data_IF_379292676881
#
_entry.id   IF_379292676881
#
_cell.length_a   1.000
_cell.length_b   1.000
_cell.length_c   1.000
_cell.angle_alpha   90.00
_cell.angle_beta   90.00
_cell.angle_gamma   90.00
#
_symmetry.space_group_name_H-M   'P 1'
#
loop_
_entity.id
_entity.type
_entity.pdbx_description
1 polymer ?
#
# COMPACT_ATOMS: atom_id res chain seq x y z
N UNK A 1 21.20 -6.89 7.21
CA UNK A 1 20.43 -8.05 8.14
C UNK A 1 19.46 -7.40 9.03
N UNK A 2 18.14 -7.50 8.62
CA UNK A 2 16.92 -7.13 8.83
C UNK A 2 15.93 -8.22 9.91
N UNK A 3 15.97 -8.26 11.00
CA UNK A 3 15.12 -9.20 11.65
C UNK A 3 14.47 -10.13 10.81
N UNK A 4 14.39 -11.31 11.09
CA UNK A 4 13.37 -12.51 10.18
C UNK A 4 13.85 -13.65 11.04
N UNK A 5 13.05 -14.85 10.76
CA UNK A 5 13.20 -16.19 11.23
C UNK A 5 14.33 -16.89 10.44
N UNK A 6 14.95 -17.28 11.81
CA UNK A 6 16.17 -18.61 11.20
C UNK A 6 16.35 -18.85 10.03
N UNK A 7 16.66 -18.77 8.91
CA UNK A 7 17.05 -19.38 7.67
C UNK A 7 16.28 -18.26 6.76
N UNK A 8 15.69 -17.30 7.18
CA UNK A 8 15.04 -16.11 6.05
C UNK A 8 16.16 -15.79 4.90
N UNK A 9 15.85 -15.49 4.12
CA UNK A 9 15.98 -14.89 2.85
C UNK A 9 15.66 -14.20 2.02
N UNK A 10 15.37 -12.57 2.10
CA UNK A 10 14.16 -12.17 1.78
C UNK A 10 15.23 -11.09 0.35
N UNK A 11 14.62 -11.37 -0.80
CA UNK A 11 15.16 -10.34 -1.78
C UNK A 11 13.67 -9.62 -2.63
N UNK A 12 12.70 -10.17 -2.09
CA UNK A 12 11.50 -9.26 -2.58
C UNK A 12 10.42 -8.63 -1.52
N UNK A 13 10.35 -7.38 -1.71
CA UNK A 13 9.23 -6.60 -0.95
C UNK A 13 8.11 -6.11 -1.55
N UNK A 14 7.06 -5.25 -0.91
CA UNK A 14 5.76 -4.64 -1.33
C UNK A 14 6.23 -3.34 -2.34
N UNK A 15 5.74 -3.36 -3.32
CA UNK A 15 5.93 -2.34 -3.58
C UNK A 15 4.98 -1.04 -2.53
N UNK A 16 5.29 -0.23 -1.99
CA UNK A 16 4.10 1.19 -1.31
C UNK A 16 3.82 2.36 -2.04
N UNK A 17 2.70 2.59 -1.70
CA UNK A 17 1.77 3.90 -1.62
C UNK A 17 1.42 4.24 -0.29
N UNK A 18 1.28 5.70 -0.42
CA UNK A 18 0.21 6.35 1.13
C UNK A 18 -0.65 7.10 0.22
N UNK A 19 -2.11 6.84 -0.02
CA UNK A 19 -3.35 7.88 -0.45
C UNK A 19 -3.88 8.79 0.74
N UNK A 20 -4.14 10.10 0.12
CA UNK A 20 -4.92 10.58 1.29
C UNK A 20 -5.59 11.22 0.35
N UNK A 21 -7.29 10.95 1.19
CA UNK A 21 -8.36 11.24 0.43
C UNK A 21 -8.93 12.57 1.51
N UNK A 22 -9.27 13.54 0.77
CA UNK A 22 -9.71 14.85 1.77
C UNK A 22 -11.34 15.25 0.64
N UNK A 23 -12.56 15.67 1.91
CA UNK A 23 -13.60 15.77 1.14
C UNK A 23 -14.20 16.80 1.68
N UNK A 24 -14.52 17.88 0.61
CA UNK A 24 -15.09 19.03 1.18
C UNK A 24 -16.52 18.91 1.09
N UNK A 25 -17.57 18.83 2.09
CA UNK A 25 -18.47 18.96 2.39
C UNK A 25 -19.60 19.93 2.52
N UNK A 26 -21.02 20.03 2.54
CA UNK A 26 -21.47 21.26 2.13
C UNK A 26 -23.19 20.97 3.78
N UNK A 27 -22.49 21.62 4.93
CA UNK A 27 -23.64 21.54 5.94
C UNK A 27 -25.06 22.47 5.98
N UNK A 28 -26.11 21.65 5.83
CA UNK A 28 -27.39 22.06 5.60
C UNK A 28 -28.19 21.60 7.05
N UNK A 29 -28.63 22.54 7.81
CA UNK A 29 -29.82 22.21 8.81
C UNK A 29 -30.92 20.75 8.03
N UNK A 30 -30.54 19.57 9.24
CA UNK A 30 -30.77 18.76 9.04
C UNK A 30 -31.97 18.10 8.46
N UNK A 31 -32.92 19.12 8.84
CA UNK A 31 -34.73 19.08 8.41
C UNK A 31 -34.46 19.30 7.31
N UNK A 32 -33.62 20.31 6.51
CA UNK A 32 -33.86 20.85 4.97
C UNK A 32 -32.54 20.56 3.99
N UNK A 33 -32.12 19.55 4.63
CA UNK A 33 -30.95 18.89 4.01
C UNK A 33 -31.13 18.15 2.94
N UNK A 34 -32.79 17.60 2.49
CA UNK A 34 -32.78 16.82 0.95
C UNK A 34 -32.43 17.48 -0.15
N UNK A 35 -31.47 16.36 -1.05
CA UNK A 35 -30.90 17.39 -2.30
C UNK A 35 -29.78 18.43 -2.45
N UNK A 36 -29.63 18.85 -1.10
CA UNK A 36 -28.39 19.93 -0.52
C UNK A 36 -27.51 19.47 0.09
N UNK A 37 -27.67 18.48 1.06
CA UNK A 37 -26.37 18.59 1.91
C UNK A 37 -25.50 17.76 1.58
N UNK A 38 -24.20 17.85 1.26
CA UNK A 38 -22.79 17.02 1.28
C UNK A 38 -22.42 16.77 2.50
N UNK A 39 -22.70 15.83 3.19
CA UNK A 39 -22.00 15.07 4.77
C UNK A 39 -20.73 14.27 4.02
N UNK A 40 -19.21 15.10 4.19
CA UNK A 40 -18.21 14.55 4.07
C UNK A 40 -17.93 13.41 4.75
N UNK A 41 -17.80 12.81 6.20
CA UNK A 41 -18.28 11.97 6.98
C UNK A 41 -18.49 10.64 6.27
N UNK A 42 -20.01 10.49 5.16
CA UNK A 42 -20.44 9.89 4.30
C UNK A 42 -19.89 9.62 3.29
N UNK A 43 -19.44 10.43 2.71
CA UNK A 43 -18.60 10.52 1.94
C UNK A 43 -17.16 9.52 1.70
N UNK A 44 -16.45 9.56 2.80
CA UNK A 44 -15.39 8.85 3.04
C UNK A 44 -15.33 7.49 3.14
N UNK A 45 -16.70 7.35 4.29
CA UNK A 45 -17.28 6.10 4.54
C UNK A 45 -17.56 5.47 3.27
N UNK A 46 -18.46 5.92 2.33
CA UNK A 46 -18.84 5.40 1.07
C UNK A 46 -17.55 5.02 -0.27
N UNK A 47 -15.87 5.73 0.01
CA UNK A 47 -15.17 5.16 -0.55
C UNK A 47 -14.62 3.90 -0.19
N UNK A 48 -14.84 4.19 1.26
CA UNK A 48 -14.22 3.11 1.82
C UNK A 48 -15.00 1.78 1.80
N UNK A 49 -16.64 1.93 1.55
CA UNK A 49 -17.05 0.54 0.81
C UNK A 49 -17.00 0.11 -0.21
N UNK A 50 -16.54 1.29 -1.30
CA UNK A 50 -16.43 0.86 -2.80
C UNK A 50 -14.87 0.23 -2.73
N UNK A 51 -14.09 -0.16 -1.58
CA UNK A 51 -12.78 -0.46 -2.08
C UNK A 51 -12.91 -2.00 -1.16
N UNK A 52 -12.17 -2.88 -2.04
CA UNK A 52 -12.51 -4.47 -2.10
C UNK A 52 -11.97 -5.19 -0.59
N UNK A 53 -13.17 -5.57 -0.16
CA UNK A 53 -13.21 -6.12 2.19
C UNK A 53 -12.19 -7.27 1.96
N UNK A 54 -12.20 -8.20 0.70
CA UNK A 54 -10.85 -9.14 0.97
C UNK A 54 -9.75 -8.42 0.63
N UNK A 55 -9.41 -7.54 0.03
CA UNK A 55 -7.92 -6.51 0.06
C UNK A 55 -7.85 -5.81 1.07
N UNK A 56 -8.14 -6.51 2.21
CA UNK A 56 -7.71 -5.55 3.68
C UNK A 56 -6.71 -6.52 4.27
N UNK A 57 -5.86 -5.84 4.87
CA UNK A 57 -4.36 -6.64 5.70
C UNK A 57 -5.16 -7.76 6.53
N UNK A 58 -6.53 -7.59 6.96
CA UNK A 58 -6.59 -8.83 7.66
C UNK A 58 -7.19 -10.06 7.18
N UNK A 59 -7.20 -9.66 6.07
CA UNK A 59 -8.14 -11.10 4.85
C UNK A 59 -6.76 -11.08 3.63
N UNK A 60 -5.55 -10.84 4.03
CA UNK A 60 -4.57 -10.72 2.65
C UNK A 60 -3.57 -11.84 3.30
N UNK A 61 -2.84 -12.40 2.36
CA UNK A 61 -1.26 -13.10 3.23
C UNK A 61 -0.07 -13.26 2.16
N UNK A 62 0.93 -13.72 2.41
CA UNK A 62 1.87 -13.75 1.48
C UNK A 62 2.27 -12.54 0.35
N UNK A 63 1.72 -13.06 -1.12
CA UNK A 63 1.59 -11.87 -2.00
C UNK A 63 0.32 -11.48 -1.85
N UNK A 64 -0.45 -11.71 -1.83
CA UNK A 64 -1.72 -10.50 -1.33
C UNK A 64 -1.57 -9.29 -1.05
N UNK A 65 -1.92 -8.12 -2.34
CA UNK A 65 -1.62 -6.80 -2.16
C UNK A 65 -2.68 -6.21 -1.13
N UNK A 66 -2.75 -5.00 -0.36
CA UNK A 66 -3.85 -4.26 0.25
C UNK A 66 -4.18 -3.19 0.24
N UNK A 67 -5.39 -2.47 0.74
CA UNK A 67 -5.86 -1.34 0.82
C UNK A 67 -6.25 -1.12 2.46
N UNK A 68 -5.13 -0.84 2.87
CA UNK A 68 -5.00 -0.53 4.78
C UNK A 68 -5.90 0.54 4.88
N UNK A 69 -7.11 1.11 5.46
CA UNK A 69 -7.13 2.47 6.28
C UNK A 69 -6.68 2.67 7.30
N UNK A 70 -6.01 3.78 7.51
CA UNK A 70 -4.90 3.58 8.90
C UNK A 70 -5.38 4.57 9.39
N UNK A 71 -6.43 5.80 9.07
CA UNK A 71 -7.31 6.92 9.61
C UNK A 71 -8.11 7.50 8.63
N UNK A 72 -9.24 8.10 9.65
CA UNK A 72 -10.15 8.47 9.43
C UNK A 72 -10.30 9.54 10.30
N UNK A 73 -11.00 10.65 9.91
CA UNK A 73 -11.10 11.42 10.56
C UNK A 73 -12.34 13.11 10.01
N UNK A 74 -13.35 13.64 10.56
CA UNK A 74 -13.59 14.67 10.11
C UNK A 74 -14.84 15.10 10.86
N UNK A 75 -15.99 15.75 10.09
CA UNK A 75 -17.19 16.46 10.33
C UNK A 75 -18.16 16.65 9.43
N UNK A 76 -19.18 17.05 9.12
CA UNK A 76 -19.76 17.24 8.30
C UNK A 76 -19.35 17.96 7.16
N UNK A 77 -18.73 19.00 7.49
CA UNK A 77 -18.30 20.05 6.29
C UNK A 77 -16.89 19.47 6.03
N UNK A 78 -16.31 19.29 6.36
CA UNK A 78 -14.87 18.72 5.87
C UNK A 78 -14.13 17.15 6.35
N UNK A 79 -14.01 16.17 5.80
CA UNK A 79 -12.98 14.66 6.16
C UNK A 79 -12.02 14.76 5.65
N UNK A 80 -11.17 13.76 6.39
CA UNK A 80 -9.70 12.54 5.54
C UNK A 80 -10.18 11.24 5.72
N UNK A 81 -9.94 10.45 5.03
CA UNK A 81 -8.69 9.24 4.94
C UNK A 81 -7.94 9.09 4.57
N UNK A 82 -6.99 8.37 5.12
CA UNK A 82 -5.47 7.82 5.13
C UNK A 82 -5.47 6.37 4.24
N UNK A 83 -4.74 6.17 3.34
CA UNK A 83 -4.79 4.58 2.90
C UNK A 83 -3.04 4.46 2.82
N UNK A 84 -2.79 2.81 3.52
CA UNK A 84 -1.19 2.07 2.77
C UNK A 84 -1.92 1.26 1.94
N UNK A 85 -1.41 1.58 1.03
CA UNK A 85 -1.44 0.84 -0.77
C UNK A 85 -0.47 -0.48 -0.75
N UNK A 86 -0.16 -1.19 -0.85
CA UNK A 86 1.19 -2.30 -0.66
C UNK A 86 0.36 -3.78 -1.89
N UNK A 87 1.73 -4.08 -2.63
CA UNK A 87 1.39 -5.50 -3.65
C UNK A 87 2.91 -5.52 -3.84
N UNK A 88 3.14 -7.01 -3.93
CA UNK A 88 4.42 -7.71 -4.29
C UNK A 88 4.60 -7.22 -6.22
N UNK A 89 3.41 -7.49 -6.69
CA UNK A 89 3.33 -7.03 -8.29
C UNK A 89 3.59 -5.31 -8.75
N UNK A 90 4.34 -5.18 -9.19
CA UNK A 90 4.04 -3.60 -9.95
C UNK A 90 2.81 -3.24 -10.61
N UNK A 91 2.72 -4.73 -10.91
CA UNK A 91 1.35 -4.10 -12.23
C UNK A 91 0.17 -3.85 -11.47
N UNK A 92 -0.30 -5.04 -10.44
CA UNK A 92 -1.56 -5.16 -8.99
C UNK A 92 -1.22 -3.91 -8.75
N UNK A 93 -0.08 -3.77 -8.42
CA UNK A 93 0.32 -1.93 -7.23
C UNK A 93 -0.65 -0.92 -8.32
N UNK A 94 0.38 -0.62 -9.40
CA UNK A 94 -0.45 0.71 -9.63
C UNK A 94 -1.92 0.46 -10.51
N UNK A 95 -2.48 -1.18 -10.58
CA UNK A 95 -4.15 -0.84 -11.02
C UNK A 95 -4.98 -0.56 -9.97
N UNK A 96 -4.19 -0.63 -8.42
CA UNK A 96 -5.02 -0.34 -6.89
C UNK A 96 -4.72 0.87 -7.25
N UNK A 97 -3.51 1.53 -7.46
CA UNK A 97 -3.73 3.06 -7.36
C UNK A 97 -5.04 3.55 -8.22
N UNK A 98 -4.51 3.00 -9.49
CA UNK A 98 -6.33 2.84 -10.62
C UNK A 98 -7.40 3.08 -10.26
N UNK A 99 -7.52 2.07 -9.51
CA UNK A 99 -9.18 1.72 -9.11
C UNK A 99 -9.57 2.72 -7.89
N UNK A 100 -8.40 2.89 -7.15
CA UNK A 100 -8.94 4.05 -5.97
C UNK A 100 -9.09 5.30 -6.40
N UNK A 101 -8.06 5.84 -7.66
CA UNK A 101 -8.77 7.54 -8.33
C UNK A 101 -10.35 6.79 -9.28
N UNK A 102 -10.41 6.09 -9.74
CA UNK A 102 -11.98 5.69 -10.23
C UNK A 102 -12.68 5.33 -9.25
N UNK A 103 -12.70 4.88 -8.07
CA UNK A 103 -14.08 5.45 -7.00
C UNK A 103 -14.03 6.88 -6.85
N UNK A 104 -12.91 7.51 -6.72
CA UNK A 104 -12.82 8.81 -6.06
C UNK A 104 -13.92 9.86 -7.47
N UNK A 105 -12.86 9.14 -8.97
CA UNK A 105 -14.05 9.84 -10.14
C UNK A 105 -15.30 9.28 -10.00
N UNK A 106 -15.92 8.83 -9.68
CA UNK A 106 -17.43 8.35 -10.05
C UNK A 106 -18.02 8.80 -8.61
N UNK A 107 -17.44 8.88 -7.54
CA UNK A 107 -18.13 9.78 -6.24
C UNK A 107 -17.98 11.08 -6.60
N UNK A 108 -16.89 12.07 -7.46
CA UNK A 108 -16.92 13.22 -7.62
C UNK A 108 -18.00 13.39 -8.90
N UNK A 109 -18.28 12.40 -9.80
CA UNK A 109 -20.05 12.60 -10.31
C UNK A 109 -21.06 12.70 -9.53
N UNK A 110 -21.56 12.36 -8.37
CA UNK A 110 -22.45 11.78 -7.88
C UNK A 110 -22.27 13.27 -6.83
N UNK A 111 -21.44 13.65 -6.26
CA UNK A 111 -21.42 14.64 -5.32
C UNK A 111 -21.07 16.26 -6.02
N UNK A 112 -20.32 16.20 -7.14
CA UNK A 112 -19.92 17.27 -7.44
C UNK A 112 -17.96 17.49 -7.85
N UNK A 113 -17.33 18.16 -9.00
CA UNK A 113 -16.09 18.06 -9.36
C UNK A 113 -15.68 18.72 -8.01
N UNK A 114 -14.45 18.43 -7.40
CA UNK A 114 -13.77 19.02 -6.27
C UNK A 114 -14.28 19.17 -4.87
N UNK A 115 -15.55 17.81 -4.80
CA UNK A 115 -15.90 17.39 -3.43
C UNK A 115 -15.22 16.90 -2.62
N UNK A 116 -14.09 15.67 -3.71
CA UNK A 116 -12.98 15.20 -3.34
C UNK A 116 -12.02 15.23 -3.88
N UNK A 117 -10.70 15.23 -3.22
CA UNK A 117 -9.47 15.37 -3.68
C UNK A 117 -8.50 13.92 -3.21
N UNK A 118 -7.93 13.60 -4.17
CA UNK A 118 -6.99 12.36 -3.96
C UNK A 118 -5.61 12.87 -4.02
N UNK A 119 -4.48 12.10 -3.01
CA UNK A 119 -3.13 12.36 -3.67
C UNK A 119 -2.64 11.21 -3.06
N UNK A 120 -1.56 10.40 -4.14
CA UNK A 120 -0.81 9.20 -3.99
C UNK A 120 0.43 9.33 -4.25
N UNK A 121 1.17 9.13 -2.89
CA UNK A 121 2.36 9.25 -3.38
C UNK A 121 3.47 7.74 -2.71
N UNK A 122 4.07 7.32 -3.90
CA UNK A 122 4.59 6.21 -3.35
C UNK A 122 5.90 6.49 -2.98
N UNK A 123 6.45 5.57 -1.97
CA UNK A 123 6.74 5.53 -1.13
C UNK A 123 8.48 4.49 -1.46
N UNK A 124 8.59 3.41 -1.29
CA UNK A 124 9.06 2.60 -2.09
C UNK A 124 8.91 1.30 -2.87
N UNK A 125 9.46 0.46 -3.82
CA UNK A 125 9.47 -0.31 -5.02
C UNK A 125 10.07 -1.32 -4.34
N UNK A 126 9.76 -2.80 -4.84
CA UNK A 126 10.28 -3.91 -4.73
C UNK A 126 11.57 -4.62 -5.20
N UNK A 127 12.48 -4.35 -4.38
CA UNK A 127 13.54 -4.57 -4.85
C UNK A 127 13.75 -5.53 -5.35
N UNK A 128 12.95 -6.78 -5.73
CA UNK A 128 13.19 -7.75 -6.74
C UNK A 128 13.91 -7.48 -8.00
N UNK A 129 13.25 -6.67 -8.59
CA UNK A 129 13.27 -5.67 -10.09
C UNK A 129 14.96 -5.14 -9.93
N UNK A 130 15.35 -4.95 -8.72
CA UNK A 130 17.14 -4.64 -8.88
C UNK A 130 18.29 -5.66 -8.61
N UNK A 131 17.91 -6.76 -7.30
CA UNK A 131 18.43 -7.97 -6.90
C UNK A 131 18.19 -9.02 -8.01
N UNK A 132 17.64 -9.68 -8.95
CA UNK A 132 17.35 -10.41 -9.49
C UNK A 132 18.18 -10.65 -10.63
N UNK A 133 18.67 -9.64 -11.39
CA UNK A 133 19.43 -9.31 -12.41
C UNK A 133 20.76 -9.55 -11.61
N UNK A 134 21.29 -9.82 -10.24
CA UNK A 134 22.13 -10.13 -9.86
C UNK A 134 22.28 -11.41 -9.07
N UNK A 135 21.91 -12.66 -9.31
CA UNK A 135 21.85 -13.97 -9.01
C UNK A 135 23.34 -14.12 -8.02
N UNK A 136 24.24 -13.57 -8.60
CA UNK A 136 25.47 -14.33 -8.14
C UNK A 136 25.42 -13.44 -6.58
N UNK A 137 24.46 -12.51 -6.10
CA UNK A 137 24.14 -12.22 -4.55
C UNK A 137 23.67 -12.99 -4.20
N UNK A 138 22.77 -13.26 -4.40
CA UNK A 138 21.76 -14.33 -3.88
C UNK A 138 22.43 -15.48 -3.43
N UNK A 139 22.96 -16.33 -4.68
CA UNK A 139 23.57 -17.69 -4.60
C UNK A 139 24.99 -17.54 -3.55
N UNK A 140 25.34 -16.11 -3.09
CA UNK A 140 26.80 -15.76 -2.36
C UNK A 140 25.84 -15.92 -1.01
N UNK A 141 24.65 -15.68 -0.17
CA UNK A 141 24.37 -15.62 0.57
C UNK A 141 23.91 -17.03 0.85
N UNK A 142 22.77 -17.41 -0.33
CA UNK A 142 22.27 -18.86 0.22
C UNK A 142 23.70 -19.66 0.49
N UNK A 143 24.81 -19.71 -0.19
CA UNK A 143 25.99 -20.81 0.04
C UNK A 143 26.87 -20.41 1.95
N UNK A 144 26.73 -19.20 1.69
CA UNK A 144 27.35 -18.90 3.01
C UNK A 144 26.47 -19.30 4.27
N UNK A 145 25.04 -19.14 4.12
CA UNK A 145 23.99 -19.78 5.01
C UNK A 145 24.19 -21.45 5.49
N UNK A 146 24.42 -22.50 4.52
CA UNK A 146 24.25 -23.52 4.51
C UNK A 146 25.98 -23.82 5.04
N UNK A 147 27.11 -22.72 4.56
CA UNK A 147 28.48 -23.18 5.35
C UNK A 147 28.26 -22.72 6.70
N UNK A 148 27.26 -21.73 7.46
CA UNK A 148 26.90 -21.84 8.40
C UNK A 148 25.98 -22.99 9.40
N UNK A 149 25.65 -23.86 8.63
CA UNK A 149 24.20 -25.07 8.69
C UNK A 149 23.23 -24.50 8.70
N UNK A 150 23.23 -23.62 8.22
CA UNK A 150 21.28 -22.81 8.34
C UNK A 150 21.08 -23.46 6.90
N UNK A 151 19.24 -23.49 6.82
CA UNK A 151 18.87 -24.00 5.50
C UNK A 151 18.50 -22.71 5.13
N UNK A 152 18.66 -22.03 3.83
CA UNK A 152 17.80 -20.76 3.04
C UNK A 152 16.34 -21.07 3.10
N UNK A 153 15.72 -20.43 3.09
CA UNK A 153 14.21 -20.15 3.12
C UNK A 153 14.11 -18.89 2.57
N UNK A 154 13.58 -18.83 1.42
CA UNK A 154 13.11 -17.75 0.27
C UNK A 154 12.09 -17.19 0.72
N UNK A 155 11.10 -16.21 1.19
CA UNK A 155 10.54 -15.64 1.65
C UNK A 155 9.82 -14.15 0.89
N UNK A 156 8.67 -13.48 0.28
CA UNK A 156 8.30 -12.58 0.46
C UNK A 156 8.45 -11.32 1.56
N UNK A 157 9.08 -10.28 1.82
CA UNK A 157 8.92 -9.51 2.91
C UNK A 157 6.97 -8.56 2.77
N UNK A 158 6.79 -8.96 3.38
CA UNK A 158 5.49 -7.74 4.02
C UNK A 158 5.50 -6.40 4.09
N UNK A 159 6.40 -6.13 3.73
CA UNK A 159 6.78 -4.81 4.55
C UNK A 159 7.85 -3.64 3.00
N UNK A 160 8.34 -2.64 3.90
CA UNK A 160 9.42 -2.13 3.34
C UNK A 160 10.86 -2.48 3.95
N UNK A 161 12.22 -2.00 3.25
CA UNK A 161 13.29 -2.79 3.85
C UNK A 161 14.02 -1.92 3.76
N UNK A 162 15.55 -1.81 4.41
CA UNK A 162 16.32 -1.05 4.18
C UNK A 162 17.27 -1.35 2.77
N UNK A 163 17.40 -2.57 2.62
CA UNK A 163 17.80 -3.45 1.69
C UNK A 163 17.13 -2.94 0.26
N UNK A 164 15.26 -2.90 0.13
CA UNK A 164 14.61 -2.24 -0.52
C UNK A 164 15.41 -0.89 -1.75
N UNK A 165 15.40 0.19 -0.09
CA UNK A 165 16.00 1.64 -0.84
C UNK A 165 17.87 1.50 -1.53
N UNK A 166 18.87 0.62 -0.87
CA UNK A 166 19.95 0.93 -1.35
C UNK A 166 19.84 0.19 -2.47
N UNK A 167 19.07 -1.27 -3.27
CA UNK A 167 18.73 -1.88 -4.01
C UNK A 167 18.60 -1.03 -5.74
N UNK A 168 17.72 0.29 -5.27
CA UNK A 168 17.56 1.30 -5.98
C UNK A 168 18.08 2.03 -6.31
N UNK A 169 19.06 2.50 -5.05
CA UNK A 169 20.78 3.39 -5.37
C UNK A 169 21.62 2.23 -6.20
N UNK A 170 21.57 1.30 -6.44
CA UNK A 170 22.55 0.89 -7.38
C UNK A 170 23.24 -0.45 -6.24
N UNK A 171 22.89 -0.80 -5.39
CA UNK A 171 23.46 -1.90 -4.45
C UNK A 171 22.60 -2.60 -4.27
N UNK A 172 22.50 -3.94 -4.98
CA UNK A 172 21.24 -5.36 -4.82
C UNK A 172 21.47 -5.77 -3.61
N UNK A 173 20.73 -5.56 -2.95
CA UNK A 173 20.83 -5.86 -1.47
C UNK A 173 19.78 -6.37 -1.05
N UNK A 174 19.78 -8.22 -0.63
CA UNK A 174 18.90 -8.60 -0.22
C UNK A 174 18.83 -9.09 1.34
N UNK A 175 18.00 -8.98 1.90
CA UNK A 175 17.93 -9.42 3.38
C UNK A 175 18.01 -10.84 4.31
N UNK A 176 18.95 -10.69 5.24
CA UNK A 176 19.57 -11.96 6.00
C UNK A 176 18.55 -12.14 7.65
N UNK A 177 18.29 -13.00 7.77
CA UNK A 177 17.88 -13.13 8.87
C UNK A 177 18.70 -12.24 10.11
N UNK A 178 18.49 -12.50 11.27
CA UNK A 178 19.51 -11.72 12.47
C UNK A 178 19.29 -13.33 13.59
#
# INVERSE_FOLDING_TARGET
>A
VDGGFEGELGYENFNAASAKIAVQGRNIHPGYAKDKMINALQVVCEINALLPAAQRPEHTDEYDGFYHLVGMNGTVEQATSEYIIRDHSREKFEAKKSYLQSVVNLLEEKYGKGVISLTIKDQYYNMREMVEPHPEVINRAEKAMRLAGVVPVVRPIRGGTDGSRLSYMGLPCPNLFT
#
